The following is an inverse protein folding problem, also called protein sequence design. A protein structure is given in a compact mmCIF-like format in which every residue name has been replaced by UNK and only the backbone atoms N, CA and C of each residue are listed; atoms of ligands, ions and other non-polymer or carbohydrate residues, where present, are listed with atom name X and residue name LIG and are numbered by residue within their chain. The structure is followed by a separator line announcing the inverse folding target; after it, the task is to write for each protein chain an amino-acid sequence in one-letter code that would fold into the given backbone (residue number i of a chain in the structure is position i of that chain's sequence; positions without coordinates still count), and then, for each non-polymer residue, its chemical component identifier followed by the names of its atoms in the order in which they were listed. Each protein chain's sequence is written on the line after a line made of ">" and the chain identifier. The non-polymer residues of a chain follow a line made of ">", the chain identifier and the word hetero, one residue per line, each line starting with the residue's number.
data_IF_001993084100
#
_entry.id   IF_001993084100
#
_cell.length_a   1.000
_cell.length_b   1.000
_cell.length_c   1.000
_cell.angle_alpha   90.00
_cell.angle_beta   90.00
_cell.angle_gamma   90.00
#
_symmetry.space_group_name_H-M   'P 1'
#
loop_
_entity.id
_entity.type
_entity.pdbx_description
1 polymer ?
#
# COMPACT_ATOMS: atom_id res chain seq x y z
N UNK A 1 -3.50 -5.11 -63.63
CA UNK A 1 -5.13 -4.94 -64.26
C UNK A 1 -5.72 -3.85 -63.71
N UNK A 2 -6.38 -2.84 -63.95
CA UNK A 2 -6.92 -1.47 -63.07
C UNK A 2 -8.83 -1.81 -63.31
N UNK A 3 -9.12 -2.01 -62.20
CA UNK A 3 -10.76 -2.70 -62.27
C UNK A 3 -11.41 -0.80 -62.67
N UNK A 4 -11.89 -1.32 -63.97
CA UNK A 4 -12.96 -0.46 -64.40
C UNK A 4 -14.02 0.44 -63.21
N UNK A 5 -14.37 1.67 -63.19
CA UNK A 5 -14.72 2.07 -61.60
C UNK A 5 -16.33 1.91 -62.18
N UNK A 6 -16.78 1.81 -63.77
CA UNK A 6 -18.15 1.94 -63.91
C UNK A 6 -18.89 1.04 -63.74
N UNK A 7 -18.54 0.00 -63.31
CA UNK A 7 -19.42 -1.25 -62.68
C UNK A 7 -19.89 -1.29 -61.55
N UNK A 8 -19.52 -0.53 -60.13
CA UNK A 8 -19.57 -0.89 -58.93
C UNK A 8 -20.78 0.06 -58.35
N UNK A 9 -21.62 -1.27 -58.00
CA UNK A 9 -23.05 -0.95 -57.54
C UNK A 9 -22.86 -0.13 -56.25
N UNK A 10 -23.86 1.01 -56.49
CA UNK A 10 -23.97 1.90 -54.97
C UNK A 10 -24.72 1.41 -53.78
N UNK A 11 -24.98 0.11 -54.02
CA UNK A 11 -25.65 -0.73 -53.13
C UNK A 11 -24.26 -1.81 -52.46
N UNK A 12 -23.30 -2.05 -52.69
CA UNK A 12 -22.00 -2.82 -52.04
C UNK A 12 -21.88 -2.72 -50.32
N UNK A 13 -21.79 -3.27 -50.10
CA UNK A 13 -21.35 -3.41 -48.88
C UNK A 13 -20.44 -4.25 -48.69
N UNK A 14 -19.66 -4.92 -49.27
CA UNK A 14 -18.05 -5.37 -50.02
C UNK A 14 -17.25 -4.38 -49.87
N UNK A 15 -16.09 -3.86 -49.14
CA UNK A 15 -15.01 -3.35 -48.83
C UNK A 15 -14.03 -3.17 -50.43
N UNK A 16 -14.30 -2.10 -51.20
CA UNK A 16 -13.52 -1.82 -52.54
C UNK A 16 -12.07 -0.97 -52.15
N UNK A 17 -11.17 -1.34 -52.83
CA UNK A 17 -10.08 -0.45 -53.21
C UNK A 17 -10.19 0.85 -53.34
N UNK A 18 -10.43 2.36 -52.94
CA UNK A 18 -10.53 3.78 -53.56
C UNK A 18 -8.76 4.18 -53.08
N UNK A 19 -8.79 5.54 -54.16
CA UNK A 19 -7.37 6.40 -54.13
C UNK A 19 -7.88 7.67 -53.85
N UNK A 20 -7.38 8.60 -53.74
CA UNK A 20 -7.15 9.35 -53.57
C UNK A 20 -5.87 10.46 -53.79
N UNK A 21 -5.71 11.73 -54.28
CA UNK A 21 -4.43 12.22 -54.59
C UNK A 21 -4.81 13.58 -53.75
N UNK A 22 -4.11 13.64 -52.99
CA UNK A 22 -4.03 14.65 -52.03
C UNK A 22 -3.64 16.24 -52.72
N UNK A 23 -3.59 17.57 -52.25
CA UNK A 23 -3.30 18.88 -52.82
C UNK A 23 -1.72 18.79 -53.22
N UNK A 24 -1.36 18.23 -51.78
CA UNK A 24 0.06 17.92 -51.41
C UNK A 24 0.69 17.03 -52.48
N UNK A 25 -0.01 15.95 -53.75
CA UNK A 25 0.29 15.08 -54.07
C UNK A 25 0.82 13.73 -53.34
N UNK A 26 0.22 13.50 -52.66
CA UNK A 26 0.39 12.28 -51.64
C UNK A 26 -0.64 11.46 -52.17
N UNK A 27 -0.54 9.77 -52.03
CA UNK A 27 -1.23 9.24 -53.00
C UNK A 27 -2.11 8.14 -51.46
N UNK A 28 -3.02 8.49 -51.09
CA UNK A 28 -3.83 8.02 -50.30
C UNK A 28 -5.07 6.66 -51.30
N UNK A 29 -4.67 5.08 -50.27
CA UNK A 29 -5.39 4.05 -50.73
C UNK A 29 -6.15 3.75 -49.41
N UNK A 30 -7.18 3.28 -49.83
CA UNK A 30 -7.71 2.47 -48.91
C UNK A 30 -9.12 1.82 -49.28
N UNK A 31 -9.68 0.51 -47.84
CA UNK A 31 -10.57 -0.09 -48.34
C UNK A 31 -12.12 0.52 -48.09
N UNK A 32 -13.06 0.78 -49.00
CA UNK A 32 -14.54 1.34 -48.22
C UNK A 32 -15.39 0.84 -48.79
N UNK A 33 -16.92 0.55 -48.43
CA UNK A 33 -17.90 0.13 -49.28
C UNK A 33 -18.72 0.93 -50.06
N UNK A 34 -19.44 0.82 -51.36
CA UNK A 34 -20.11 1.47 -52.08
C UNK A 34 -20.95 2.34 -51.46
N UNK A 35 -21.54 1.55 -50.54
CA UNK A 35 -22.66 2.27 -49.99
C UNK A 35 -21.81 3.44 -48.89
N UNK A 36 -21.20 3.08 -48.48
CA UNK A 36 -20.45 4.55 -47.39
C UNK A 36 -20.02 5.51 -48.47
N UNK A 37 -19.11 5.62 -49.51
CA UNK A 37 -18.76 6.14 -50.49
C UNK A 37 -20.00 7.44 -51.02
N UNK A 38 -21.05 6.54 -51.54
CA UNK A 38 -21.94 6.69 -52.07
C UNK A 38 -23.25 7.52 -51.57
N UNK A 39 -23.78 6.74 -50.45
CA UNK A 39 -24.87 7.14 -49.52
C UNK A 39 -24.46 7.78 -48.61
N UNK A 40 -23.49 7.48 -48.18
CA UNK A 40 -23.33 7.97 -46.30
C UNK A 40 -22.33 9.51 -46.94
N UNK A 41 -21.69 9.53 -48.68
CA UNK A 41 -20.80 10.68 -48.92
C UNK A 41 -19.19 10.81 -47.97
N UNK A 42 -19.14 9.67 -47.08
CA UNK A 42 -17.80 9.45 -46.91
C UNK A 42 -16.93 9.64 -47.42
N UNK A 43 -16.20 10.72 -47.41
CA UNK A 43 -14.79 10.64 -48.23
C UNK A 43 -13.21 9.83 -48.20
N UNK A 44 -12.61 10.54 -48.42
CA UNK A 44 -10.93 9.92 -47.94
C UNK A 44 -10.92 9.81 -46.31
N UNK A 45 -11.08 8.74 -46.00
CA UNK A 45 -10.83 8.16 -44.14
C UNK A 45 -9.13 8.76 -44.10
N UNK A 46 -7.80 8.51 -44.93
CA UNK A 46 -6.75 9.11 -44.55
C UNK A 46 -7.06 11.01 -44.41
N UNK A 47 -7.47 11.34 -45.38
CA UNK A 47 -7.15 12.65 -45.23
C UNK A 47 -8.33 13.15 -44.01
N UNK A 48 -9.32 12.43 -43.46
CA UNK A 48 -10.08 13.19 -42.22
C UNK A 48 -9.44 12.32 -40.90
N UNK A 49 -8.56 11.61 -41.02
CA UNK A 49 -7.38 11.11 -39.78
C UNK A 49 -8.00 9.67 -39.64
N UNK A 50 -9.43 8.95 -39.97
CA UNK A 50 -9.70 8.12 -39.18
C UNK A 50 -8.96 6.59 -39.66
N UNK A 51 -7.69 6.49 -40.31
CA UNK A 51 -7.32 5.97 -40.80
C UNK A 51 -5.64 6.78 -40.84
N UNK A 52 -4.23 5.74 -41.07
CA UNK A 52 -2.81 6.20 -40.60
C UNK A 52 -2.70 6.23 -42.34
N UNK A 53 -1.72 7.14 -42.47
CA UNK A 53 -0.59 7.09 -43.93
C UNK A 53 0.57 6.61 -43.38
N UNK A 54 1.80 6.58 -44.71
CA UNK A 54 2.83 6.54 -44.04
C UNK A 54 3.94 7.87 -43.15
N UNK A 55 2.83 8.76 -43.51
CA UNK A 55 3.51 10.23 -42.63
C UNK A 55 2.62 10.64 -41.39
N UNK A 56 1.48 9.71 -41.10
CA UNK A 56 0.49 10.75 -40.10
C UNK A 56 0.51 9.15 -39.37
N UNK A 57 1.06 8.15 -39.12
CA UNK A 57 1.16 6.94 -38.62
C UNK A 57 2.04 7.37 -37.26
N UNK A 58 1.83 6.35 -36.09
CA UNK A 58 2.17 6.92 -34.75
C UNK A 58 3.94 6.17 -34.85
N UNK A 59 4.39 5.30 -35.90
CA UNK A 59 5.64 5.18 -36.02
C UNK A 59 6.33 6.82 -36.47
N UNK A 60 6.01 6.82 -37.43
CA UNK A 60 6.53 8.16 -37.63
C UNK A 60 6.19 9.92 -37.43
N UNK A 61 5.27 9.81 -36.29
CA UNK A 61 4.78 11.08 -35.92
C UNK A 61 5.85 10.62 -34.48
N UNK A 62 5.91 9.49 -34.20
CA UNK A 62 6.34 9.36 -32.59
C UNK A 62 7.16 8.36 -32.75
N UNK A 63 8.62 8.02 -33.08
CA UNK A 63 8.87 6.48 -33.48
C UNK A 63 9.53 5.98 -31.85
N UNK A 64 10.10 6.96 -31.37
CA UNK A 64 10.38 6.79 -29.84
C UNK A 64 9.49 5.96 -29.06
N UNK A 65 7.88 6.37 -29.03
CA UNK A 65 6.96 5.80 -28.67
C UNK A 65 6.33 4.80 -29.27
N UNK A 66 6.50 4.17 -30.57
CA UNK A 66 6.19 3.67 -31.26
C UNK A 66 6.99 2.29 -31.09
N UNK A 67 8.23 2.44 -30.47
CA UNK A 67 9.61 1.25 -29.79
C UNK A 67 9.36 0.80 -28.28
N UNK A 68 7.70 1.82 -27.85
CA UNK A 68 7.51 1.18 -26.83
C UNK A 68 6.32 0.28 -27.26
N UNK A 69 6.04 -0.49 -28.24
CA UNK A 69 4.84 -1.21 -28.56
C UNK A 69 5.03 -2.43 -28.20
N UNK A 70 4.10 -3.55 -27.24
CA UNK A 70 4.31 -4.65 -26.91
C UNK A 70 4.36 -5.93 -28.24
N UNK A 71 5.55 -6.48 -28.17
CA UNK A 71 5.83 -7.06 -29.21
C UNK A 71 4.76 -8.25 -29.95
N UNK A 72 3.99 -8.87 -29.04
CA UNK A 72 2.95 -9.65 -29.37
C UNK A 72 1.45 -9.40 -28.85
N UNK A 73 1.44 -8.41 -27.89
CA UNK A 73 0.16 -8.63 -27.55
C UNK A 73 -0.92 -7.57 -27.92
N UNK A 74 -0.79 -7.18 -29.61
CA UNK A 74 -1.21 -6.44 -30.35
C UNK A 74 -2.13 -7.03 -31.23
N UNK A 75 -2.16 -8.46 -31.52
CA UNK A 75 -2.30 -9.12 -32.76
C UNK A 75 -1.58 -8.84 -33.79
N UNK A 76 -2.16 -8.63 -35.03
CA UNK A 76 -1.58 -7.86 -36.12
C UNK A 76 -1.53 -6.48 -36.37
N UNK A 77 -1.88 -5.61 -35.48
CA UNK A 77 -2.14 -4.28 -34.95
C UNK A 77 -0.19 -3.98 -35.20
N UNK A 78 -0.42 -2.96 -36.04
CA UNK A 78 1.45 -1.73 -35.97
C UNK A 78 0.79 -0.89 -35.48
N UNK A 79 2.41 -0.27 -35.14
CA UNK A 79 2.50 1.12 -35.25
C UNK A 79 2.14 2.33 -36.54
N UNK A 80 2.40 1.61 -37.31
CA UNK A 80 2.21 1.89 -39.12
C UNK A 80 0.64 2.28 -39.14
N UNK A 81 0.02 1.25 -38.19
CA UNK A 81 -1.77 1.27 -38.93
C UNK A 81 -2.67 2.07 -38.31
N UNK A 82 -1.87 3.48 -37.03
CA UNK A 82 -2.56 3.70 -36.07
C UNK A 82 -2.03 5.11 -36.43
N UNK A 83 -2.55 6.29 -35.60
CA UNK A 83 -2.34 7.58 -35.51
C UNK A 83 -2.41 7.88 -34.15
N UNK A 84 -1.36 8.99 -33.93
CA UNK A 84 -0.81 9.43 -32.61
C UNK A 84 -2.52 9.75 -31.90
N UNK A 85 -3.74 9.99 -32.47
CA UNK A 85 -4.88 10.31 -32.03
C UNK A 85 -5.84 9.43 -31.53
N UNK A 86 -5.61 8.09 -32.08
CA UNK A 86 -6.44 7.03 -31.80
C UNK A 86 -6.49 6.57 -30.25
N UNK A 87 -8.24 6.69 -29.91
CA UNK A 87 -8.70 6.24 -29.10
C UNK A 87 -8.23 4.55 -28.57
N UNK A 88 -7.96 3.99 -29.26
CA UNK A 88 -7.86 2.42 -29.41
C UNK A 88 -6.73 2.14 -28.27
N UNK A 89 -7.10 1.32 -26.85
CA UNK A 89 -6.58 0.49 -26.39
C UNK A 89 -5.32 -0.50 -26.96
N UNK A 90 -4.07 -0.34 -26.49
CA UNK A 90 -2.79 -1.28 -27.04
C UNK A 90 -1.98 -1.33 -26.06
N UNK A 91 -1.21 -2.71 -26.35
CA UNK A 91 -0.54 -2.92 -25.21
C UNK A 91 1.29 -2.26 -25.51
N UNK A 92 1.10 -1.15 -24.05
CA UNK A 92 3.23 -0.88 -24.25
C UNK A 92 3.81 -1.89 -23.31
N UNK A 93 4.80 -1.79 -23.89
CA UNK A 93 5.82 -2.33 -22.68
C UNK A 93 7.16 -1.65 -22.66
N UNK A 94 7.22 -1.01 -21.35
CA UNK A 94 8.08 -0.14 -20.84
C UNK A 94 9.16 -0.88 -20.61
N UNK A 95 10.29 0.06 -21.74
CA UNK A 95 11.63 0.13 -21.73
C UNK A 95 12.60 -0.15 -20.70
N UNK A 96 12.64 0.73 -19.45
CA UNK A 96 12.67 1.13 -18.56
C UNK A 96 12.92 0.06 -17.26
N UNK A 97 11.51 -0.32 -17.28
CA UNK A 97 11.03 -1.65 -16.30
C UNK A 97 10.69 -2.50 -16.55
N UNK A 98 10.37 -2.86 -17.75
CA UNK A 98 9.93 -4.07 -18.59
C UNK A 98 8.57 -4.64 -18.31
N UNK A 99 7.60 -3.22 -17.86
CA UNK A 99 6.08 -3.77 -17.32
C UNK A 99 5.24 -3.37 -18.48
N UNK A 100 4.45 -4.60 -18.90
CA UNK A 100 3.72 -4.56 -19.73
C UNK A 100 2.33 -4.05 -19.66
N UNK A 101 1.50 -3.01 -20.13
CA UNK A 101 0.59 -2.56 -19.90
C UNK A 101 -0.43 -1.91 -20.78
N UNK A 102 -2.08 -2.26 -20.94
CA UNK A 102 -2.78 -1.12 -21.68
C UNK A 102 -2.84 0.38 -21.61
N UNK A 103 -2.82 0.74 -22.45
CA UNK A 103 -3.24 2.16 -22.63
C UNK A 103 -3.50 2.29 -23.88
N UNK A 104 -4.53 3.71 -23.97
CA UNK A 104 -5.13 4.42 -24.71
C UNK A 104 -3.93 4.98 -26.07
N UNK A 105 -3.56 4.84 -27.18
CA UNK A 105 -2.40 6.01 -27.92
C UNK A 105 -2.41 7.14 -27.89
N UNK A 106 -3.32 8.09 -27.74
CA UNK A 106 -3.96 9.09 -27.65
C UNK A 106 -3.30 9.83 -26.29
N UNK A 107 -3.71 9.03 -24.75
CA UNK A 107 -3.03 9.08 -23.71
C UNK A 107 -1.69 9.37 -23.81
N UNK A 108 -1.10 8.52 -24.36
CA UNK A 108 0.57 8.67 -24.19
C UNK A 108 1.02 9.54 -25.41
N UNK A 109 0.25 9.48 -27.09
CA UNK A 109 1.25 10.39 -27.96
C UNK A 109 0.78 11.63 -27.97
N UNK A 110 -0.05 12.03 -27.22
CA UNK A 110 -1.03 13.20 -27.06
C UNK A 110 -0.82 14.19 -25.71
N UNK A 111 -1.27 13.26 -24.69
CA UNK A 111 -1.20 13.17 -23.26
C UNK A 111 0.03 13.18 -22.72
N UNK A 112 0.96 12.91 -22.78
CA UNK A 112 2.10 12.16 -22.62
C UNK A 112 2.28 11.76 -21.59
N UNK A 113 1.35 10.13 -21.00
CA UNK A 113 1.23 9.47 -20.31
C UNK A 113 2.44 8.14 -20.43
N UNK A 114 3.20 8.14 -19.29
CA UNK A 114 4.46 7.22 -19.32
C UNK A 114 3.64 6.22 -18.67
N UNK A 115 4.94 4.59 -18.35
CA UNK A 115 4.98 3.69 -17.73
C UNK A 115 4.19 3.91 -16.36
N UNK A 116 3.10 3.51 -15.96
CA UNK A 116 2.38 3.79 -14.91
C UNK A 116 3.01 3.11 -13.89
N UNK A 117 3.81 1.83 -13.71
CA UNK A 117 4.87 0.99 -13.01
C UNK A 117 5.79 2.75 -12.41
N UNK A 118 6.66 2.97 -13.65
CA UNK A 118 7.65 3.99 -13.27
C UNK A 118 7.22 5.26 -12.24
N UNK A 119 5.98 5.40 -13.02
CA UNK A 119 5.39 6.95 -11.67
C UNK A 119 5.02 6.29 -10.94
N UNK A 120 4.75 5.22 -9.93
CA UNK A 120 4.76 4.54 -9.03
C UNK A 120 3.15 4.15 -8.68
N UNK A 121 1.96 4.75 -9.80
CA UNK A 121 0.97 4.14 -9.89
C UNK A 121 0.40 3.12 -9.97
N UNK A 122 1.26 1.94 -10.29
CA UNK A 122 1.32 0.12 -10.07
C UNK A 122 2.01 -0.05 -9.25
N UNK A 123 1.64 -1.24 -8.42
CA UNK A 123 3.11 -2.21 -7.76
C UNK A 123 3.00 -3.50 -8.27
N UNK A 124 3.89 -4.43 -8.24
CA UNK A 124 3.81 -5.40 -8.69
C UNK A 124 4.38 -6.32 -7.69
N UNK A 125 3.81 -7.82 -7.26
CA UNK A 125 4.07 -8.95 -6.08
C UNK A 125 5.97 -8.69 -6.10
N UNK A 126 6.47 -8.50 -4.81
CA UNK A 126 7.70 -8.62 -4.45
C UNK A 126 8.29 -6.70 -4.47
N UNK A 127 7.45 -6.13 -4.87
CA UNK A 127 8.07 -4.69 -5.14
C UNK A 127 8.02 -4.10 -3.68
N UNK A 128 9.23 -3.23 -3.38
CA UNK A 128 9.69 -2.43 -1.78
C UNK A 128 8.45 -1.74 -1.59
N UNK A 129 7.49 -1.40 -2.47
CA UNK A 129 6.97 -0.43 -2.40
C UNK A 129 4.52 -0.87 -2.31
N UNK A 130 5.09 -2.31 -2.15
CA UNK A 130 3.93 -3.34 -1.52
C UNK A 130 3.72 -3.45 -0.33
N UNK A 131 2.46 -3.17 0.14
CA UNK A 131 2.30 -3.58 1.46
C UNK A 131 2.57 -4.72 2.05
N UNK A 132 2.52 -6.25 1.14
CA UNK A 132 3.14 -7.32 1.55
C UNK A 132 4.74 -7.39 1.77
N UNK A 133 5.40 -6.16 1.42
CA UNK A 133 7.22 -6.38 1.15
C UNK A 133 7.44 -5.08 2.13
N UNK A 134 6.99 -3.82 2.11
CA UNK A 134 6.82 -2.19 3.30
C UNK A 134 6.38 -3.18 4.58
N UNK A 135 5.20 -3.40 4.57
CA UNK A 135 5.06 -3.27 5.99
C UNK A 135 3.44 -4.92 6.06
N UNK A 136 4.38 -6.16 6.63
CA UNK A 136 3.99 -7.59 6.40
C UNK A 136 2.71 -7.46 7.69
N UNK A 137 2.43 -6.64 8.90
CA UNK A 137 2.01 -6.94 9.91
C UNK A 137 0.74 -6.49 9.73
N UNK A 138 0.63 -5.35 8.72
CA UNK A 138 -0.22 -4.40 7.97
C UNK A 138 -0.99 -5.33 7.00
N UNK A 139 -0.43 -6.31 5.86
CA UNK A 139 -0.44 -6.71 5.30
C UNK A 139 -1.59 -7.97 5.75
N UNK A 140 -0.92 -8.43 7.04
CA UNK A 140 -1.77 -9.83 7.60
C UNK A 140 -3.13 -9.45 7.84
N UNK A 141 -3.55 -7.82 7.93
CA UNK A 141 -4.76 -6.93 8.36
C UNK A 141 -5.93 -7.05 7.20
N UNK A 142 -5.53 -7.46 5.86
CA UNK A 142 -5.96 -7.58 4.58
C UNK A 142 -7.16 -8.52 4.45
N UNK A 143 -8.39 -8.34 4.21
CA UNK A 143 -9.31 -8.97 4.22
C UNK A 143 -9.14 -9.68 2.40
N UNK A 144 -8.17 -10.43 2.38
CA UNK A 144 -7.15 -11.10 1.38
C UNK A 144 -8.67 -11.97 0.34
N UNK A 145 -9.38 -12.91 0.87
CA UNK A 145 -10.56 -13.17 0.55
C UNK A 145 -11.48 -12.65 -0.31
N UNK A 146 -11.66 -11.49 0.19
CA UNK A 146 -12.70 -10.10 -0.42
C UNK A 146 -11.86 -9.26 -1.52
N UNK A 147 -10.74 -9.33 -1.24
CA UNK A 147 -9.93 -8.47 -2.43
C UNK A 147 -9.81 -9.45 -3.68
N UNK A 148 -9.46 -10.89 -3.29
CA UNK A 148 -9.34 -11.25 -4.68
C UNK A 148 -10.89 -11.51 -5.22
N UNK A 149 -11.59 -11.72 -4.63
CA UNK A 149 -13.17 -11.66 -4.95
C UNK A 149 -13.29 -10.15 -6.00
N UNK A 150 -12.68 -9.20 -5.49
CA UNK A 150 -13.04 -8.00 -6.14
C UNK A 150 -11.58 -7.75 -7.14
N UNK A 151 -11.43 -9.04 -7.80
CA UNK A 151 -10.87 -9.42 -8.89
C UNK A 151 -9.08 -8.46 -8.62
N UNK A 152 -9.10 -8.17 -7.27
CA UNK A 152 -7.50 -7.26 -6.98
C UNK A 152 -6.27 -8.47 -6.33
N UNK A 153 -5.17 -8.45 -6.26
CA UNK A 153 -4.43 -9.65 -6.20
C UNK A 153 -3.22 -8.58 -4.87
N UNK A 154 -4.08 -9.42 -3.89
CA UNK A 154 -3.15 -8.96 -2.40
C UNK A 154 -2.12 -8.27 -2.45
N UNK A 155 -1.06 -9.13 -2.92
CA UNK A 155 0.47 -8.88 -3.15
C UNK A 155 0.89 -7.67 -4.03
N UNK A 156 -0.08 -7.01 -4.59
CA UNK A 156 -0.07 -5.96 -5.24
C UNK A 156 -0.63 -4.15 -4.89
N UNK A 157 -1.12 -4.44 -3.56
CA UNK A 157 -1.90 -3.44 -2.86
C UNK A 157 -0.59 -2.49 -2.37
N UNK A 158 -0.59 -1.25 -2.85
CA UNK A 158 0.51 -0.35 -2.67
C UNK A 158 0.17 0.41 -1.04
N UNK A 159 1.50 0.73 -0.72
CA UNK A 159 1.21 1.71 0.65
C UNK A 159 0.84 3.08 0.59
N UNK A 160 0.84 3.26 -0.47
CA UNK A 160 0.19 4.51 -0.64
C UNK A 160 -0.78 5.10 -1.66
N UNK A 161 -1.13 4.16 -1.88
CA UNK A 161 -2.96 3.78 -2.35
C UNK A 161 -3.55 4.28 -1.70
N UNK A 162 -4.37 5.62 -2.38
CA UNK A 162 -5.50 5.78 -1.96
C UNK A 162 -7.16 5.11 -1.71
N UNK A 163 -7.05 3.97 -3.16
CA UNK A 163 -7.90 3.11 -3.74
C UNK A 163 -8.47 2.14 -1.94
N UNK A 164 -10.02 2.48 -1.54
CA UNK A 164 -10.41 1.44 -0.85
C UNK A 164 -9.90 0.16 -0.69
N UNK A 165 -9.65 -0.64 0.46
CA UNK A 165 -9.41 -2.53 0.16
C UNK A 165 -10.12 -2.61 1.36
N UNK A 166 -10.63 -4.35 1.35
CA UNK A 166 -11.11 -4.22 2.31
C UNK A 166 -10.36 -4.95 3.83
N UNK A 167 -10.20 -4.46 4.88
CA UNK A 167 -9.72 -4.83 6.36
C UNK A 167 -10.19 -6.19 7.23
N UNK A 168 -9.42 -7.30 7.66
CA UNK A 168 -10.23 -7.69 8.78
C UNK A 168 -9.08 -6.96 10.32
N UNK A 169 -9.38 -6.94 11.45
CA UNK A 169 -9.34 -6.63 12.78
C UNK A 169 -8.59 -8.28 12.87
N UNK A 170 -7.58 -7.91 13.15
CA UNK A 170 -6.70 -9.60 13.49
C UNK A 170 -6.65 -9.66 14.82
N UNK A 171 -7.59 -8.97 16.20
CA UNK A 171 -8.20 -9.62 16.67
C UNK A 171 -9.77 -9.86 17.24
N UNK A 172 -10.57 -9.95 16.47
CA UNK A 172 -11.77 -9.90 15.91
C UNK A 172 -12.18 -9.91 14.30
N UNK A 173 -12.18 -11.33 14.16
CA UNK A 173 -12.45 -11.35 12.38
C UNK A 173 -14.08 -11.43 12.43
N UNK A 174 -14.98 -10.72 13.06
CA UNK A 174 -15.86 -9.94 12.66
C UNK A 174 -15.86 -8.66 12.83
N UNK A 175 -15.01 -7.91 12.80
CA UNK A 175 -14.72 -6.46 12.27
C UNK A 175 -14.64 -6.54 11.04
N UNK A 176 -15.38 -5.83 10.17
CA UNK A 176 -14.52 -5.79 8.56
C UNK A 176 -14.86 -4.52 7.98
N UNK A 177 -14.04 -3.54 7.44
CA UNK A 177 -13.96 -2.54 7.13
C UNK A 177 -13.28 -2.14 6.21
N UNK A 178 -13.61 -1.18 5.72
CA UNK A 178 -13.25 -0.51 3.87
C UNK A 178 -12.51 0.72 4.70
N UNK A 179 -10.89 0.84 3.89
CA UNK A 179 -10.32 1.77 4.06
C UNK A 179 -9.05 1.74 3.14
N UNK A 180 -8.18 2.91 2.51
CA UNK A 180 -7.29 3.33 2.44
C UNK A 180 -5.65 2.26 2.71
N UNK A 181 -5.22 1.74 2.26
CA UNK A 181 -3.65 1.44 2.67
C UNK A 181 -2.91 2.96 2.96
N UNK A 182 -2.72 3.97 2.17
CA UNK A 182 -2.52 5.26 2.78
C UNK A 182 -3.02 5.89 4.39
N UNK A 183 -4.37 5.62 4.17
CA UNK A 183 -4.55 6.16 5.68
C UNK A 183 -4.35 5.26 7.02
N UNK A 184 -4.13 3.88 6.60
CA UNK A 184 -3.50 2.93 7.53
C UNK A 184 -2.15 2.88 7.63
N UNK A 185 -1.83 3.39 6.73
CA UNK A 185 -0.26 3.93 7.09
C UNK A 185 -0.14 5.05 7.94
N UNK A 186 -0.42 6.08 7.67
CA UNK A 186 -0.96 6.91 8.31
C UNK A 186 -1.36 6.95 10.34
N UNK A 187 -1.69 5.35 10.37
CA UNK A 187 -1.88 5.21 11.94
C UNK A 187 -3.40 5.07 12.17
N UNK A 188 -4.46 5.42 10.84
CA UNK A 188 -5.99 4.87 11.33
C UNK A 188 -5.96 3.58 11.50
N UNK A 189 -7.20 3.05 12.76
CA UNK A 189 -7.20 1.67 12.94
C UNK A 189 -8.23 1.07 12.86
N UNK A 190 -9.04 0.14 12.94
CA UNK A 190 -10.31 -0.73 12.82
C UNK A 190 -11.40 0.95 13.81
N UNK A 191 -12.64 0.99 12.98
CA UNK A 191 -13.37 1.38 13.40
C UNK A 191 -14.27 1.36 14.07
N UNK A 192 -14.71 -0.14 14.81
CA UNK A 192 -15.31 -0.99 15.22
C UNK A 192 -14.81 -1.39 17.00
N UNK A 193 -13.66 -0.92 16.89
CA UNK A 193 -12.73 -1.06 18.00
C UNK A 193 -12.80 -0.12 19.18
N UNK A 194 -13.79 0.89 20.35
CA UNK A 194 -13.75 1.82 20.77
C UNK A 194 -12.34 2.28 21.75
N UNK A 195 -12.02 1.46 22.28
CA UNK A 195 -10.70 1.69 23.03
C UNK A 195 -9.35 2.17 22.40
N UNK A 196 -9.41 2.59 21.30
CA UNK A 196 -7.87 2.95 20.09
C UNK A 196 -7.88 4.23 20.34
N UNK A 197 -8.28 4.97 21.50
CA UNK A 197 -7.86 6.47 21.12
C UNK A 197 -7.06 6.87 22.27
N UNK A 198 -7.23 6.08 23.41
CA UNK A 198 -6.74 6.52 24.75
C UNK A 198 -5.23 5.66 24.96
N UNK A 199 -5.50 3.89 24.70
CA UNK A 199 -4.27 3.24 25.30
C UNK A 199 -4.31 2.46 24.10
N UNK A 200 -2.66 2.01 23.76
CA UNK A 200 -2.02 0.90 22.79
C UNK A 200 -2.88 -0.67 23.01
N UNK A 201 -3.47 -1.32 21.63
CA UNK A 201 -3.89 -2.54 21.67
C UNK A 201 -3.40 -3.66 22.90
N UNK A 202 -1.69 -3.49 22.55
CA UNK A 202 -1.08 -3.95 23.54
C UNK A 202 -1.53 -3.89 24.90
N UNK A 203 -1.39 -3.04 25.67
CA UNK A 203 -1.52 -2.44 26.82
C UNK A 203 -2.85 -2.98 27.19
N UNK A 204 -3.70 -3.13 26.62
CA UNK A 204 -4.98 -3.58 26.86
C UNK A 204 -4.98 -4.63 26.93
N UNK A 205 -4.82 -5.37 26.12
CA UNK A 205 -4.59 -7.04 25.88
C UNK A 205 -3.68 -7.65 27.05
N UNK A 206 -2.18 -7.19 27.51
CA UNK A 206 -1.58 -7.18 28.45
C UNK A 206 -2.54 -7.33 29.85
N UNK A 207 -3.09 -5.83 29.58
CA UNK A 207 -3.99 -5.82 30.80
C UNK A 207 -4.76 -7.01 31.35
N UNK A 208 -5.86 -7.46 30.31
CA UNK A 208 -6.94 -8.30 30.71
C UNK A 208 -6.06 -9.54 31.08
N UNK A 209 -4.86 -10.33 30.43
CA UNK A 209 -4.29 -11.46 31.07
C UNK A 209 -3.21 -11.15 32.51
N UNK A 210 -3.29 -9.87 32.59
CA UNK A 210 -2.43 -9.61 34.11
C UNK A 210 -3.54 -9.89 35.24
N UNK A 211 -4.87 -9.19 34.69
CA UNK A 211 -6.10 -9.22 36.13
C UNK A 211 -6.67 -10.40 36.08
N UNK A 212 -6.38 -11.58 34.73
CA UNK A 212 -6.94 -12.80 34.70
C UNK A 212 -5.70 -13.40 35.61
N UNK A 213 -4.75 -13.40 35.76
CA UNK A 213 -3.37 -13.78 36.49
C UNK A 213 -3.03 -13.50 38.18
N UNK A 214 -3.33 -12.21 37.98
CA UNK A 214 -3.61 -11.13 39.60
C UNK A 214 -4.76 -11.08 40.45
N UNK A 215 -5.96 -10.34 39.21
CA UNK A 215 -7.06 -10.32 40.34
C UNK A 215 -6.96 -8.81 40.24
N UNK A 216 -5.80 -7.90 40.56
CA UNK A 216 -5.70 -6.50 40.80
C UNK A 216 -4.95 -5.46 40.22
N UNK A 217 -4.41 -5.87 38.85
CA UNK A 217 -4.35 -4.87 38.18
C UNK A 217 -4.78 -4.26 37.67
N UNK A 218 -4.48 -2.74 37.31
CA UNK A 218 -5.07 -1.08 37.23
C UNK A 218 -4.17 -0.84 35.96
N UNK A 219 -4.40 -0.09 35.36
CA UNK A 219 -3.76 0.23 34.18
C UNK A 219 -3.73 2.43 34.49
N UNK A 220 -2.96 2.59 33.52
CA UNK A 220 -2.70 4.22 33.61
C UNK A 220 -2.72 4.56 34.87
N UNK A 221 -2.24 3.99 36.22
CA UNK A 221 -1.85 3.86 37.60
C UNK A 221 -0.81 4.95 38.07
N UNK A 222 -0.76 5.31 39.28
CA UNK A 222 0.54 5.89 39.93
C UNK A 222 0.85 4.74 40.66
N UNK A 223 2.79 4.76 40.55
CA UNK A 223 2.93 3.61 41.44
C UNK A 223 3.44 4.30 42.80
N UNK A 224 2.42 4.58 43.69
CA UNK A 224 2.33 5.00 44.84
C UNK A 224 2.44 6.44 44.45
N UNK A 225 3.62 7.08 45.81
CA UNK A 225 4.08 8.33 45.55
C UNK A 225 5.30 8.62 44.50
N UNK A 226 4.99 7.92 43.81
CA UNK A 226 6.98 7.52 43.38
C UNK A 226 6.61 9.17 42.27
N UNK A 227 7.55 9.78 41.83
CA UNK A 227 7.88 11.17 40.80
C UNK A 227 8.90 10.86 39.96
N UNK A 228 9.38 11.43 39.11
CA UNK A 228 10.06 11.62 37.96
C UNK A 228 10.52 12.39 37.69
N UNK A 229 11.24 13.08 36.85
CA UNK A 229 11.99 14.07 35.83
C UNK A 229 11.21 13.56 34.57
N UNK A 230 10.14 14.61 33.56
CA UNK A 230 10.18 14.12 32.36
C UNK A 230 11.07 15.64 31.23
N UNK A 231 10.82 15.36 30.08
CA UNK A 231 11.52 16.00 29.02
C UNK A 231 12.27 17.19 29.30
N UNK A 232 11.14 18.14 29.78
CA UNK A 232 11.08 19.29 30.34
C UNK A 232 11.55 19.60 32.06
N UNK A 233 12.53 18.84 32.22
CA UNK A 233 12.69 18.68 34.10
C UNK A 233 11.72 18.90 34.77
N UNK A 234 10.61 18.52 34.37
CA UNK A 234 8.92 19.01 35.67
C UNK A 234 9.17 17.28 36.30
N UNK A 235 8.64 17.80 37.65
CA UNK A 235 8.49 16.69 38.39
C UNK A 235 7.12 15.66 38.32
N UNK A 236 6.68 14.80 37.78
CA UNK A 236 5.64 14.90 37.64
C UNK A 236 5.48 12.54 38.24
N UNK A 237 4.09 12.45 38.98
CA UNK A 237 3.81 11.41 39.16
C UNK A 237 4.35 10.35 37.95
N UNK A 238 4.86 8.75 38.49
CA UNK A 238 5.18 7.89 38.00
C UNK A 238 3.42 6.72 37.89
N UNK A 239 2.94 7.93 36.53
CA UNK A 239 1.81 7.17 35.74
C UNK A 239 2.39 5.45 35.04
N UNK A 240 1.95 4.87 35.16
CA UNK A 240 2.78 3.51 34.51
C UNK A 240 1.50 2.98 33.62
N UNK A 241 1.86 2.00 32.77
CA UNK A 241 0.47 1.45 32.34
C UNK A 241 -0.17 0.27 33.03
N UNK A 242 0.42 -0.78 33.33
CA UNK A 242 -0.17 -1.90 33.67
C UNK A 242 0.52 -1.46 35.67
N UNK A 243 0.01 -1.28 36.65
CA UNK A 243 0.40 -1.85 37.97
C UNK A 243 -0.12 -2.41 38.76
N UNK A 244 0.57 -3.76 39.42
CA UNK A 244 0.41 -5.03 40.17
C UNK A 244 0.40 -4.40 41.81
N UNK A 245 -0.10 -3.81 42.50
CA UNK A 245 -0.14 -2.92 43.73
C UNK A 245 0.36 -4.15 44.70
N UNK A 246 -0.43 -4.95 45.13
CA UNK A 246 0.10 -6.23 45.72
C UNK A 246 1.35 -7.03 46.17
N UNK A 247 1.49 -6.77 44.21
CA UNK A 247 2.93 -7.71 44.05
C UNK A 247 4.44 -6.21 44.09
N UNK A 248 3.96 -5.50 44.32
CA UNK A 248 4.66 -4.28 43.57
C UNK A 248 5.36 -4.28 42.53
N UNK A 249 4.77 -4.30 41.59
CA UNK A 249 5.58 -4.82 39.92
C UNK A 249 4.80 -3.76 39.12
N UNK A 250 5.03 -3.02 38.34
CA UNK A 250 5.16 -2.08 37.15
C UNK A 250 5.20 -2.64 36.24
N UNK A 251 4.56 -2.61 34.84
CA UNK A 251 4.64 -3.05 33.65
C UNK A 251 3.81 -1.83 32.50
N UNK A 252 5.31 -1.66 31.91
CA UNK A 252 5.75 -0.65 30.96
C UNK A 252 5.60 -0.66 29.61
N UNK A 253 4.51 -0.80 28.52
CA UNK A 253 4.35 -1.47 27.49
C UNK A 253 5.14 -0.25 26.60
N UNK A 254 6.17 -0.77 25.66
CA UNK A 254 6.83 0.62 25.16
C UNK A 254 6.45 0.10 23.65
N UNK A 255 5.75 1.07 22.95
CA UNK A 255 5.52 1.14 21.67
C UNK A 255 6.40 1.93 20.85
N UNK A 256 6.54 1.78 19.41
CA UNK A 256 7.54 1.75 18.82
C UNK A 256 7.01 3.66 18.25
N UNK A 257 5.85 3.72 17.95
CA UNK A 257 5.27 4.88 17.27
C UNK A 257 5.44 6.07 18.25
N UNK A 258 6.53 7.04 18.19
CA UNK A 258 6.38 8.78 18.34
C UNK A 258 8.14 8.67 17.95
N UNK A 259 8.16 9.55 17.47
CA UNK A 259 9.11 10.19 16.83
C UNK A 259 10.05 10.84 18.32
N UNK A 260 11.79 10.33 17.88
CA UNK A 260 12.72 10.90 18.39
C UNK A 260 13.43 10.17 20.09
N UNK A 261 13.71 9.00 19.32
CA UNK A 261 14.38 7.45 20.14
C UNK A 261 15.48 8.03 20.91
N UNK A 262 16.09 8.82 20.81
CA UNK A 262 17.32 9.71 22.21
C UNK A 262 17.07 9.91 23.19
N UNK A 263 15.98 10.58 23.01
CA UNK A 263 15.41 11.97 23.98
C UNK A 263 14.44 10.70 24.88
N UNK A 264 13.58 10.20 24.18
CA UNK A 264 12.94 9.17 24.88
C UNK A 264 13.58 7.89 25.58
N UNK A 265 14.94 7.26 25.08
CA UNK A 265 15.72 6.66 26.17
C UNK A 265 16.05 6.98 27.29
N UNK A 266 16.15 8.24 27.27
CA UNK A 266 16.69 9.11 28.26
C UNK A 266 15.55 8.72 29.79
N UNK A 267 14.54 9.34 28.96
CA UNK A 267 13.20 9.28 29.85
C UNK A 267 12.96 8.30 30.27
N UNK A 268 12.67 6.94 29.50
CA UNK A 268 12.63 5.53 30.02
C UNK A 268 13.39 5.03 31.18
N UNK A 269 14.63 5.67 31.03
CA UNK A 269 15.41 4.74 31.84
C UNK A 269 15.40 5.65 32.97
N UNK A 270 15.71 7.08 33.40
CA UNK A 270 15.08 8.04 34.37
C UNK A 270 13.86 7.69 35.06
N UNK A 271 12.72 7.52 34.36
CA UNK A 271 11.38 7.07 35.25
C UNK A 271 12.00 5.34 35.58
N UNK A 272 12.42 4.60 34.60
CA UNK A 272 12.47 3.13 35.07
C UNK A 272 13.49 3.12 36.77
N UNK A 273 14.68 4.19 36.76
CA UNK A 273 15.66 4.13 37.93
C UNK A 273 14.74 4.59 39.04
N UNK A 274 13.97 5.65 38.88
CA UNK A 274 13.18 6.56 39.78
C UNK A 274 12.14 5.19 40.49
N UNK A 275 11.29 4.81 40.00
CA UNK A 275 9.76 2.74 39.65
C UNK A 275 11.51 2.40 40.99
N UNK A 276 12.53 1.90 40.75
CA UNK A 276 13.38 0.77 41.38
C UNK A 276 14.18 1.59 42.35
N UNK A 277 14.57 1.99 42.38
CA UNK A 277 14.99 3.30 43.80
C UNK A 277 13.84 3.38 45.13
N UNK A 278 12.52 3.46 44.33
CA UNK A 278 11.30 3.26 45.11
C UNK A 278 10.92 2.01 45.26
N UNK A 279 11.79 0.64 45.13
CA UNK A 279 11.68 -0.35 45.77
C UNK A 279 10.29 -1.16 44.79
N UNK A 280 9.98 -0.98 43.36
CA UNK A 280 9.07 -1.34 43.00
C UNK A 280 10.05 -2.24 42.00
N UNK A 281 9.14 -3.59 41.91
CA UNK A 281 10.04 -4.21 40.22
C UNK A 281 9.13 -3.79 38.99
N UNK A 282 10.18 -3.30 38.00
CA UNK A 282 9.74 -2.69 37.10
C UNK A 282 10.02 -4.17 35.01
N UNK A 283 8.92 -4.03 35.04
CA UNK A 283 8.80 -5.05 33.62
C UNK A 283 8.65 -3.84 32.14
N UNK A 284 9.93 -3.77 31.73
CA UNK A 284 9.31 -3.40 30.21
C UNK A 284 9.35 -4.22 29.33
N UNK A 285 7.98 -3.98 28.30
CA UNK A 285 8.12 -4.53 27.38
C UNK A 285 7.82 -3.88 25.97
N UNK A 286 9.31 -4.48 25.59
CA UNK A 286 9.41 -3.66 24.08
C UNK A 286 9.54 -4.07 23.14
N UNK A 287 8.61 -3.30 22.39
CA UNK A 287 7.97 -3.81 21.38
C UNK A 287 9.51 -3.96 20.38
N UNK A 288 8.82 -4.63 19.16
CA UNK A 288 9.32 -4.64 18.05
C UNK A 288 8.99 -5.53 16.72
N UNK A 289 9.31 -5.32 15.70
CA UNK A 289 8.67 -5.06 14.16
C UNK A 289 9.80 -6.25 13.54
N UNK A 290 9.43 -6.45 12.72
CA UNK A 290 10.55 -7.39 11.52
C UNK A 290 11.48 -6.49 11.38
N UNK A 291 11.55 -4.93 10.94
CA UNK A 291 12.73 -4.30 10.37
C UNK A 291 13.15 -3.56 11.71
N UNK A 292 12.40 -3.07 13.07
CA UNK A 292 12.50 -1.72 14.29
C UNK A 292 12.42 -3.02 15.75
N UNK A 293 13.39 -2.91 16.31
CA UNK A 293 13.33 -3.28 17.72
C UNK A 293 13.73 -1.88 18.83
N UNK A 294 13.24 -1.87 19.98
CA UNK A 294 13.29 -1.12 20.99
C UNK A 294 14.56 -2.26 21.77
N UNK A 295 15.65 -1.15 21.87
CA UNK A 295 17.23 -1.60 22.62
C UNK A 295 16.62 -1.48 23.88
N UNK A 296 16.87 -2.63 24.75
CA UNK A 296 17.06 -2.49 26.06
C UNK A 296 17.47 -1.38 26.60
N UNK A 297 16.75 -1.05 28.04
CA UNK A 297 17.79 -0.41 28.78
C UNK A 297 19.24 -0.46 29.32
N UNK A 298 19.88 0.29 29.48
CA UNK A 298 21.27 0.14 29.72
C UNK A 298 20.87 0.14 31.61
N UNK A 299 20.32 -0.59 32.29
CA UNK A 299 20.63 -0.99 33.27
C UNK A 299 20.30 -1.97 34.01
N UNK A 300 21.22 -2.49 34.94
CA UNK A 300 21.06 -3.78 34.91
C UNK A 300 20.73 -3.82 37.23
N UNK A 301 20.04 -3.89 36.90
CA UNK A 301 19.18 -4.41 38.18
C UNK A 301 18.44 -5.77 38.16
N UNK A 302 18.57 -6.37 39.66
CA UNK A 302 17.46 -7.81 38.92
C UNK A 302 16.11 -7.74 39.29
N UNK A 303 15.32 -6.12 39.75
CA UNK A 303 14.23 -6.45 39.65
C UNK A 303 13.71 -5.56 38.37
N UNK A 304 14.74 -5.65 37.34
CA UNK A 304 14.06 -5.36 35.79
C UNK A 304 14.48 -6.13 35.03
N UNK A 305 12.56 -6.77 34.74
CA UNK A 305 12.62 -7.30 33.56
C UNK A 305 12.47 -6.71 32.03
N UNK A 306 12.92 -7.46 31.19
CA UNK A 306 12.90 -6.58 29.40
C UNK A 306 13.06 -7.70 29.27
N UNK A 307 11.19 -7.44 28.31
CA UNK A 307 10.91 -8.84 27.49
C UNK A 307 10.44 -8.10 25.81
N UNK A 308 11.07 -8.83 25.01
CA UNK A 308 10.72 -8.47 23.46
C UNK A 308 9.80 -9.41 23.30
N UNK A 309 8.77 -8.15 22.90
CA UNK A 309 7.47 -8.25 22.33
C UNK A 309 7.35 -7.97 20.67
N UNK A 310 7.06 -8.66 19.82
CA UNK A 310 7.14 -8.51 18.44
C UNK A 310 5.12 -8.16 18.48
N UNK A 311 5.06 -6.78 17.37
CA UNK A 311 4.03 -6.38 17.62
C UNK A 311 2.99 -7.09 17.02
N UNK A 312 1.22 -7.56 16.90
CA UNK A 312 0.44 -7.93 16.59
C UNK A 312 0.69 -9.61 17.09
N UNK A 313 1.95 -10.05 17.90
CA UNK A 313 2.29 -11.17 18.48
C UNK A 313 0.95 -11.78 19.43
N UNK A 314 0.65 -12.98 19.84
CA UNK A 314 0.17 -13.14 21.25
C UNK A 314 0.94 -12.85 22.27
N UNK A 315 0.07 -12.39 23.37
CA UNK A 315 0.66 -11.47 24.79
C UNK A 315 1.06 -12.59 25.39
N UNK A 316 -0.21 -13.53 25.92
CA UNK A 316 0.17 -14.88 26.67
C UNK A 316 1.29 -15.05 27.07
N UNK A 317 2.00 -15.60 25.95
CA UNK A 317 3.73 -15.98 26.91
C UNK A 317 3.76 -14.54 27.54
N UNK A 318 4.07 -13.34 27.27
CA UNK A 318 4.70 -12.10 27.64
C UNK A 318 4.16 -12.25 29.12
N UNK A 319 2.68 -12.30 29.55
CA UNK A 319 2.22 -12.36 30.91
C UNK A 319 2.51 -13.16 31.99
N UNK A 320 2.59 -14.82 30.79
CA UNK A 320 2.91 -15.79 31.61
C UNK A 320 4.79 -16.08 32.10
N UNK A 321 5.16 -15.15 31.37
CA UNK A 321 6.85 -14.82 32.03
C UNK A 321 6.85 -13.51 32.73
N UNK A 322 6.05 -12.77 32.98
CA UNK A 322 6.26 -11.98 33.63
C UNK A 322 5.87 -12.26 35.04
N UNK A 323 4.22 -13.32 35.64
CA UNK A 323 4.08 -13.70 36.20
C UNK A 323 5.19 -15.00 36.62
N UNK A 324 6.27 -16.07 35.80
CA UNK A 324 6.80 -16.57 36.70
C UNK A 324 7.73 -15.85 37.02
N UNK A 325 8.46 -14.62 36.53
CA UNK A 325 9.49 -13.87 36.62
C UNK A 325 9.11 -13.76 38.16
N UNK A 326 8.34 -12.81 38.54
CA UNK A 326 7.71 -12.51 39.91
C UNK A 326 7.78 -13.62 40.88
N UNK A 327 6.79 -14.72 40.32
CA UNK A 327 7.05 -15.77 41.56
C UNK A 327 8.65 -16.44 41.80
N UNK A 328 9.47 -16.20 41.09
CA UNK A 328 10.62 -16.64 41.20
C UNK A 328 11.94 -16.07 42.18
N UNK A 329 11.26 -14.24 42.18
CA UNK A 329 12.12 -13.96 43.44
C UNK A 329 11.22 -13.53 44.95
N UNK A 330 10.29 -14.31 44.52
CA UNK A 330 9.71 -14.18 45.96
C UNK A 330 9.52 -15.51 46.94
N UNK A 331 10.32 -16.31 46.32
CA UNK A 331 11.22 -18.03 47.18
C UNK A 331 12.29 -18.19 47.19
#
# INVERSE_FOLDING_TARGET
>A
MGLDFAWIAPGTKTPLPWRHVTPSGEVHAWPQSGTSRVHMKAGCSICRGFRASETTSLAACKPLLAAQWHPTKNGSRTPHEVTPGSRRVVWWLCPDCNYAWPARISSRALGGNGCTRCAGQVALPGDRATLAVAQPDLYAELDVERLMLSGVDPLTVHVRSNREVPWICDGTPRHRWTMSPAARMNGCLCPECPHLGQTSRPEQTLLNLMRQRTGNAVSNAPAGEVRWLDRRGRSLPARCDIVLPALRVVVEYDGWRYHDAANRRRCDRDKTMALLNSGWRVVRVRERTASKRLVDLDIIDERLLQIQHRYGHDLAPVADAIIAWVTACDG
#
